data_IF_203664329685
#
_entry.id   IF_203664329685
#
_cell.length_a   1.000
_cell.length_b   1.000
_cell.length_c   1.000
_cell.angle_alpha   90.00
_cell.angle_beta   90.00
_cell.angle_gamma   90.00
#
_symmetry.space_group_name_H-M   'P 1'
#
loop_
_entity.id
_entity.type
_entity.pdbx_description
1 polymer ?
#
# COMPACT_ATOMS: atom_id res chain seq x y z
N UNK A 1 11.50 -30.68 -38.11
CA UNK A 1 10.42 -30.08 -37.03
C UNK A 1 10.83 -29.39 -36.01
N UNK A 2 10.81 -28.67 -35.33
CA UNK A 2 11.19 -28.09 -34.41
C UNK A 2 9.93 -28.09 -33.65
N UNK A 3 9.67 -29.03 -32.55
CA UNK A 3 9.08 -29.06 -31.13
C UNK A 3 8.83 -27.87 -30.38
N UNK A 4 7.73 -26.60 -30.77
CA UNK A 4 7.57 -25.85 -29.73
C UNK A 4 7.51 -26.16 -28.20
N UNK A 5 8.33 -25.49 -27.33
CA UNK A 5 8.03 -25.49 -26.05
C UNK A 5 7.36 -24.69 -25.82
N UNK A 6 6.07 -25.86 -25.57
CA UNK A 6 4.75 -24.59 -24.51
C UNK A 6 5.27 -24.11 -23.19
N UNK A 7 6.19 -23.10 -22.98
CA UNK A 7 6.32 -22.27 -21.97
C UNK A 7 4.83 -22.31 -21.25
N UNK A 8 4.52 -23.46 -19.96
CA UNK A 8 3.90 -23.31 -19.33
C UNK A 8 3.82 -22.35 -17.99
N UNK A 9 3.41 -21.04 -18.63
CA UNK A 9 3.42 -20.07 -17.65
C UNK A 9 2.08 -20.13 -16.82
N UNK A 10 1.76 -21.14 -16.46
CA UNK A 10 0.45 -20.79 -15.15
C UNK A 10 0.85 -19.54 -14.20
N UNK A 11 1.15 -18.50 -14.63
CA UNK A 11 0.78 -17.46 -13.70
C UNK A 11 -0.73 -17.68 -12.77
N UNK A 12 -0.43 -18.09 -11.65
CA UNK A 12 -1.25 -18.15 -10.51
C UNK A 12 -2.80 -17.15 -11.03
N UNK A 13 -3.99 -18.44 -11.30
CA UNK A 13 -5.09 -17.54 -11.72
C UNK A 13 -6.06 -17.10 -10.06
N UNK A 14 -4.82 -16.98 -8.97
CA UNK A 14 -5.68 -16.47 -7.74
C UNK A 14 -4.78 -15.63 -7.48
N UNK A 15 -5.33 -14.67 -6.54
CA UNK A 15 -4.83 -13.74 -5.39
C UNK A 15 -5.00 -13.24 -4.52
N UNK A 16 -4.49 -13.11 -3.12
CA UNK A 16 -4.38 -12.91 -1.97
C UNK A 16 -4.83 -11.46 -2.07
N UNK A 17 -5.86 -11.27 -0.67
CA UNK A 17 -6.39 -9.55 -0.79
C UNK A 17 -5.46 -9.28 -0.31
N UNK A 18 -5.58 -9.65 1.38
CA UNK A 18 -4.55 -9.47 2.51
C UNK A 18 -3.23 -8.58 1.51
N UNK A 19 -2.36 -9.37 0.68
CA UNK A 19 -1.74 -8.76 0.20
C UNK A 19 -1.62 -7.52 -0.85
N UNK A 20 -2.68 -7.91 -1.85
CA UNK A 20 -3.18 -6.68 -2.68
C UNK A 20 -3.22 -5.84 -1.61
N UNK A 21 -4.15 -5.21 -0.52
CA UNK A 21 -4.18 -4.02 0.72
C UNK A 21 -2.96 -3.59 1.05
N UNK A 22 -2.51 -4.71 1.56
CA UNK A 22 -0.97 -3.57 1.88
C UNK A 22 -0.05 -3.35 0.65
N UNK A 23 -0.24 -4.11 -0.27
CA UNK A 23 0.54 -3.18 -1.64
C UNK A 23 -0.04 -2.13 -2.06
N UNK A 24 -1.53 -1.94 -2.13
CA UNK A 24 -1.99 -0.98 -2.13
C UNK A 24 -1.61 0.19 -1.09
N UNK A 25 -1.85 0.15 0.50
CA UNK A 25 -1.73 1.17 1.24
C UNK A 25 0.08 1.14 1.18
N UNK A 26 0.83 0.50 0.80
CA UNK A 26 2.21 1.13 0.34
C UNK A 26 2.70 1.63 -0.45
N UNK A 27 1.80 1.51 -1.64
CA UNK A 27 2.21 2.21 -2.63
C UNK A 27 1.78 3.71 -2.88
N UNK A 28 0.64 3.67 -2.20
CA UNK A 28 -0.03 4.84 -1.89
C UNK A 28 0.74 6.01 -0.67
N UNK A 29 1.24 5.64 0.42
CA UNK A 29 2.27 6.13 0.83
C UNK A 29 3.75 6.23 0.25
N UNK A 30 4.39 5.35 -0.05
CA UNK A 30 5.09 5.76 -1.44
C UNK A 30 5.04 6.87 -2.23
N UNK A 31 3.89 7.08 -2.51
CA UNK A 31 3.37 7.79 -3.86
C UNK A 31 3.29 9.26 -3.55
N UNK A 32 2.92 9.03 -2.05
CA UNK A 32 2.91 10.30 -1.67
C UNK A 32 4.45 11.18 -1.58
N UNK A 33 5.12 10.30 -0.96
CA UNK A 33 6.63 10.98 -1.25
C UNK A 33 6.58 11.41 -2.31
N UNK A 34 6.50 10.67 -3.72
CA UNK A 34 7.01 11.44 -5.11
C UNK A 34 5.97 12.62 -5.25
N UNK A 35 4.70 12.76 -5.12
CA UNK A 35 3.90 13.88 -5.14
C UNK A 35 4.80 15.24 -4.54
N UNK A 36 5.20 15.27 -2.56
CA UNK A 36 5.64 16.37 -2.29
C UNK A 36 6.78 16.61 -2.95
N UNK A 37 7.84 15.78 -3.54
CA UNK A 37 9.29 15.69 -4.08
C UNK A 37 8.69 16.63 -5.29
N UNK A 38 7.81 17.03 -6.37
CA UNK A 38 7.53 17.21 -7.46
C UNK A 38 6.83 19.01 -6.64
N UNK A 39 6.66 19.28 -5.97
CA UNK A 39 5.94 20.70 -5.33
C UNK A 39 7.45 21.65 -5.71
N UNK A 40 8.29 21.26 -5.37
CA UNK A 40 9.53 21.81 -5.80
C UNK A 40 9.85 22.59 -7.23
N UNK A 41 9.01 22.17 -8.41
CA UNK A 41 8.80 22.19 -9.60
C UNK A 41 7.85 22.45 -10.41
N UNK A 42 8.11 23.50 -11.23
CA UNK A 42 7.05 23.79 -12.63
C UNK A 42 6.39 22.74 -12.98
N UNK A 43 5.54 21.45 -12.62
CA UNK A 43 5.36 20.34 -13.32
C UNK A 43 3.69 20.63 -13.87
N UNK A 44 2.87 21.21 -13.79
CA UNK A 44 1.30 21.21 -14.42
C UNK A 44 1.30 21.78 -16.05
N UNK A 45 0.56 20.71 -16.53
CA UNK A 45 0.32 21.01 -17.93
C UNK A 45 -1.43 20.58 -18.04
N UNK A 46 -1.86 21.31 -19.18
CA UNK A 46 -3.22 21.04 -19.53
C UNK A 46 -3.56 19.74 -20.51
N UNK A 47 -4.64 18.76 -20.11
CA UNK A 47 -5.52 18.20 -21.27
C UNK A 47 -5.89 18.61 -22.20
N UNK A 48 -6.21 17.81 -23.36
CA UNK A 48 -6.75 18.24 -24.19
C UNK A 48 -8.43 18.95 -23.75
N UNK A 49 -9.17 18.20 -22.89
CA UNK A 49 -10.21 18.46 -22.18
C UNK A 49 -9.90 19.68 -21.48
N UNK A 50 -9.11 20.94 -21.44
CA UNK A 50 -8.92 22.16 -20.81
C UNK A 50 -8.98 21.19 -18.63
N UNK A 51 -8.71 20.20 -18.73
CA UNK A 51 -8.73 19.67 -16.88
C UNK A 51 -6.79 20.01 -17.17
N UNK A 52 -6.39 19.76 -15.57
CA UNK A 52 -5.11 19.76 -15.12
C UNK A 52 -5.06 18.40 -15.32
N UNK A 53 -3.15 18.30 -15.46
CA UNK A 53 -2.41 17.35 -15.23
C UNK A 53 -1.08 17.42 -14.71
N UNK A 54 0.08 16.57 -14.00
CA UNK A 54 0.75 16.87 -13.66
C UNK A 54 2.02 16.08 -13.33
N UNK A 55 3.45 15.64 -13.51
CA UNK A 55 4.10 15.15 -13.77
C UNK A 55 3.99 14.57 -12.06
N UNK A 56 3.67 14.36 -11.15
CA UNK A 56 3.12 13.86 -10.05
C UNK A 56 1.49 13.18 -10.47
N UNK A 57 1.29 13.68 -10.88
CA UNK A 57 -0.06 12.41 -11.10
C UNK A 57 0.25 11.30 -11.90
N UNK A 58 1.64 11.45 -12.75
CA UNK A 58 2.36 10.38 -13.57
C UNK A 58 2.95 9.42 -13.04
N UNK A 59 3.71 10.24 -11.36
CA UNK A 59 4.30 9.55 -10.75
C UNK A 59 3.91 8.93 -10.10
N UNK A 60 3.04 8.93 -9.47
CA UNK A 60 2.36 8.13 -8.67
C UNK A 60 1.93 7.12 -8.99
N UNK A 61 0.80 7.14 -9.83
CA UNK A 61 0.39 6.53 -10.85
C UNK A 61 1.53 5.42 -10.97
N UNK A 62 2.33 5.47 -11.41
CA UNK A 62 3.42 4.56 -11.84
C UNK A 62 3.88 3.85 -10.45
N UNK A 63 4.13 4.48 -9.45
CA UNK A 63 4.51 3.80 -8.09
C UNK A 63 3.36 3.04 -7.72
N UNK A 64 1.92 3.03 -8.04
CA UNK A 64 0.77 2.79 -7.46
C UNK A 64 0.72 1.22 -8.91
N UNK A 65 1.09 1.18 -9.98
CA UNK A 65 0.86 0.10 -10.70
C UNK A 65 1.64 -0.81 -10.58
N UNK A 66 3.01 -0.16 -10.69
CA UNK A 66 4.12 -1.23 -10.19
C UNK A 66 4.29 -2.13 -8.37
N UNK A 67 3.57 -1.35 -7.51
CA UNK A 67 3.95 -2.22 -6.40
C UNK A 67 2.81 -2.79 -6.51
N UNK A 68 1.43 -2.87 -7.26
CA UNK A 68 -0.09 -3.78 -7.00
C UNK A 68 0.56 -5.27 -8.45
N UNK A 69 1.24 -4.42 -9.93
CA UNK A 69 1.86 -5.63 -10.05
C UNK A 69 2.99 -6.13 -10.15
N UNK A 70 3.72 -6.12 -8.88
CA UNK A 70 4.89 -6.54 -7.72
C UNK A 70 4.18 -8.17 -7.13
N UNK A 71 2.69 -7.93 -7.20
CA UNK A 71 1.44 -8.90 -6.29
C UNK A 71 0.95 -9.76 -7.55
N UNK A 72 0.45 -9.20 -8.30
CA UNK A 72 0.17 -9.75 -9.42
C UNK A 72 0.19 -8.88 -10.51
N UNK A 73 0.47 -9.61 -11.93
CA UNK A 73 0.42 -8.99 -12.89
C UNK A 73 -0.85 -9.11 -13.96
N UNK A 74 -1.84 -9.83 -13.37
CA UNK A 74 -3.28 -9.85 -13.75
C UNK A 74 -4.44 -9.13 -13.50
N UNK A 75 -4.17 -8.84 -12.31
CA UNK A 75 -5.16 -7.87 -11.80
C UNK A 75 -5.67 -6.54 -12.90
N UNK A 76 -6.77 -6.77 -13.14
CA UNK A 76 -7.68 -5.25 -13.27
C UNK A 76 -7.30 -3.91 -12.89
N UNK A 77 -6.82 -3.13 -13.49
CA UNK A 77 -6.35 -1.74 -12.52
C UNK A 77 -6.90 -0.74 -13.48
N UNK A 78 -7.69 0.50 -13.07
CA UNK A 78 -8.65 1.51 -13.62
C UNK A 78 -8.30 2.40 -13.12
N UNK A 79 -7.04 3.49 -13.67
CA UNK A 79 -6.43 4.71 -13.40
C UNK A 79 -7.04 5.77 -13.99
N UNK A 80 -6.89 6.87 -13.54
CA UNK A 80 -7.18 8.57 -14.25
C UNK A 80 -6.28 8.19 -15.58
N UNK A 81 -5.10 7.99 -15.15
CA UNK A 81 -3.29 8.14 -16.62
C UNK A 81 -3.31 7.00 -17.62
N UNK A 82 -2.93 7.73 -18.43
CA UNK A 82 -2.30 6.76 -19.42
C UNK A 82 -1.52 6.02 -19.56
N UNK A 83 -1.14 4.92 -19.76
CA UNK A 83 -0.13 4.10 -19.86
C UNK A 83 1.31 4.74 -20.65
N UNK A 84 0.75 5.20 -20.93
CA UNK A 84 1.81 5.63 -22.29
C UNK A 84 2.95 6.54 -21.61
N UNK A 85 2.44 7.54 -21.11
CA UNK A 85 2.35 8.51 -20.30
C UNK A 85 3.12 8.43 -18.95
N UNK A 86 2.81 7.31 -18.11
CA UNK A 86 3.40 6.71 -17.28
C UNK A 86 4.20 5.98 -17.31
N UNK A 87 4.81 5.54 -18.79
CA UNK A 87 6.16 4.88 -18.98
C UNK A 87 7.22 5.82 -19.32
N UNK A 88 6.51 6.76 -19.88
CA UNK A 88 7.56 8.03 -20.04
C UNK A 88 8.40 9.21 -19.13
N UNK A 89 7.79 8.16 -17.75
CA UNK A 89 7.95 8.88 -16.36
C UNK A 89 9.06 8.78 -16.14
N UNK A 90 10.21 9.51 -16.07
CA UNK A 90 11.84 9.00 -15.53
C UNK A 90 11.90 8.60 -13.98
N UNK A 91 10.95 8.55 -12.93
CA UNK A 91 11.13 8.38 -12.06
C UNK A 91 11.84 7.11 -11.56
N UNK A 92 12.70 6.78 -10.55
CA UNK A 92 13.82 5.54 -10.48
C UNK A 92 14.14 5.64 -8.67
N UNK A 93 14.38 4.74 -8.31
CA UNK A 93 14.63 4.93 -6.94
C UNK A 93 13.78 4.79 -5.70
N UNK A 94 12.41 4.63 -6.21
CA UNK A 94 11.46 3.84 -4.81
C UNK A 94 11.22 2.83 -4.72
N UNK A 95 11.96 1.84 -5.21
CA UNK A 95 11.82 0.14 -5.29
C UNK A 95 11.85 -0.28 -3.95
N UNK A 96 12.51 0.00 -3.71
CA UNK A 96 13.63 -0.64 -2.03
C UNK A 96 12.34 0.56 -1.31
N UNK A 97 12.19 1.34 -1.53
CA UNK A 97 11.10 1.89 -0.41
C UNK A 97 9.87 1.54 -0.39
N UNK A 98 9.33 1.22 -1.33
CA UNK A 98 7.92 0.10 -1.75
C UNK A 98 8.26 -1.24 -1.34
N UNK A 99 9.57 -2.05 -1.28
CA UNK A 99 9.30 -2.98 -0.91
C UNK A 99 9.91 -3.02 0.58
N UNK A 100 10.48 -2.19 1.04
CA UNK A 100 10.29 -1.77 2.87
C UNK A 100 8.79 -1.52 3.42
N UNK A 101 8.20 -0.75 2.65
CA UNK A 101 6.81 -0.14 2.84
C UNK A 101 5.73 -1.58 2.74
N UNK A 102 5.71 -2.26 1.83
CA UNK A 102 5.09 -3.44 1.58
C UNK A 102 5.26 -4.18 3.08
N UNK A 103 6.84 -4.67 3.27
CA UNK A 103 6.59 -5.79 4.81
C UNK A 103 5.99 -4.94 5.77
N UNK A 104 6.10 -3.59 5.71
CA UNK A 104 5.39 -2.70 6.92
C UNK A 104 3.57 -3.24 7.15
N UNK A 105 3.50 -2.70 5.30
CA UNK A 105 1.87 -2.78 5.46
C UNK A 105 1.18 -4.01 5.49
N UNK A 106 2.41 -5.32 4.87
CA UNK A 106 1.71 -6.69 5.09
C UNK A 106 1.70 -6.94 6.78
N UNK A 107 2.10 -6.13 7.72
CA UNK A 107 2.23 -6.96 8.78
C UNK A 107 1.52 -6.15 9.81
N UNK A 108 1.05 -4.79 9.46
CA UNK A 108 -0.33 -4.21 9.93
C UNK A 108 -1.76 -4.74 9.49
N UNK A 109 -1.72 -4.79 7.84
CA UNK A 109 -3.04 -5.71 7.65
C UNK A 109 -3.19 -6.86 7.93
N UNK A 110 -2.19 -7.83 8.15
CA UNK A 110 -2.33 -9.14 8.85
C UNK A 110 -3.05 -8.75 10.32
N UNK A 111 -2.10 -8.15 10.95
CA UNK A 111 -2.82 -7.78 12.17
C UNK A 111 -3.84 -7.47 12.27
N UNK A 112 -4.69 -6.60 11.71
CA UNK A 112 -5.83 -5.75 11.62
C UNK A 112 -6.94 -6.72 11.41
N UNK A 113 -6.70 -7.59 10.21
CA UNK A 113 -7.52 -8.51 9.96
C UNK A 113 -7.63 -9.90 10.51
N UNK A 114 -6.77 -10.18 11.42
CA UNK A 114 -6.08 -11.43 12.25
C UNK A 114 -7.18 -10.88 13.70
N UNK A 115 -6.70 -9.84 14.17
CA UNK A 115 -6.99 -9.63 15.65
C UNK A 115 -8.36 -9.72 15.58
N UNK A 116 -9.36 -9.44 14.86
CA UNK A 116 -10.88 -9.45 15.62
C UNK A 116 -11.53 -10.42 16.07
N UNK A 117 -10.48 -11.60 17.02
CA UNK A 117 -11.10 -13.08 17.45
C UNK A 117 -10.21 -13.65 18.80
N UNK A 118 -9.68 -12.04 19.42
CA UNK A 118 -9.40 -12.11 20.66
C UNK A 118 -9.84 -10.74 21.42
N UNK A 119 -10.65 -10.77 22.47
CA UNK A 119 -10.96 -9.99 23.20
C UNK A 119 -10.41 -8.95 23.06
N UNK A 120 -11.62 -7.82 23.01
CA UNK A 120 -12.06 -6.54 23.35
C UNK A 120 -11.03 -5.88 24.47
N UNK A 121 -10.08 -5.76 24.04
CA UNK A 121 -8.90 -4.65 25.06
C UNK A 121 -7.50 -4.25 24.59
N UNK A 122 -7.24 -4.10 22.99
CA UNK A 122 -5.70 -3.86 22.71
C UNK A 122 -6.28 -2.97 21.54
N UNK A 123 -6.47 -1.60 21.56
CA UNK A 123 -6.53 -0.36 20.50
C UNK A 123 -4.82 -0.17 20.19
N UNK A 124 -4.10 -0.77 20.67
CA UNK A 124 -2.41 -0.73 20.20
C UNK A 124 -2.01 -1.24 18.81
N UNK A 125 -1.40 -0.85 17.66
CA UNK A 125 -1.15 -0.95 16.35
C UNK A 125 0.16 -0.49 16.33
N UNK A 126 1.37 -1.46 15.52
CA UNK A 126 2.31 -1.36 15.20
C UNK A 126 2.95 -0.24 14.15
N UNK A 127 2.01 0.22 13.48
CA UNK A 127 2.58 1.64 12.89
C UNK A 127 2.30 2.80 13.56
N UNK A 128 1.80 2.91 14.77
CA UNK A 128 2.19 3.37 15.75
C UNK A 128 3.23 3.71 16.33
N UNK A 129 3.01 2.54 16.90
CA UNK A 129 4.52 2.12 18.00
C UNK A 129 5.71 2.75 17.39
N UNK A 130 6.27 2.78 16.66
CA UNK A 130 7.72 2.93 16.04
C UNK A 130 7.66 4.53 16.57
N UNK A 131 7.11 5.60 17.01
CA UNK A 131 7.19 6.67 17.62
C UNK A 131 7.60 6.54 19.20
N UNK A 132 7.29 5.07 19.84
CA UNK A 132 7.25 5.54 21.60
C UNK A 132 8.78 4.49 21.47
N UNK A 133 9.17 3.94 20.73
CA UNK A 133 10.33 2.98 20.78
C UNK A 133 11.77 3.95 20.69
N UNK A 134 11.77 5.04 20.22
CA UNK A 134 12.79 5.52 19.39
C UNK A 134 12.97 6.79 20.89
N UNK A 135 12.19 6.97 21.57
CA UNK A 135 12.45 7.90 22.82
C UNK A 135 12.82 7.41 23.76
N UNK A 136 12.81 5.91 24.36
CA UNK A 136 13.32 5.53 25.22
C UNK A 136 13.98 4.50 25.39
N UNK A 137 15.28 3.99 24.24
CA UNK A 137 16.18 3.40 23.80
C UNK A 137 17.20 4.46 24.46
N UNK A 138 17.56 5.78 24.95
CA UNK A 138 18.37 5.99 25.27
C UNK A 138 19.15 6.25 27.25
N UNK A 139 18.00 5.16 28.05
CA UNK A 139 18.46 4.55 28.96
C UNK A 139 17.89 3.69 29.60
N UNK A 140 18.65 2.43 29.41
CA UNK A 140 18.34 0.92 30.14
C UNK A 140 19.27 -0.13 30.14
N UNK A 141 20.53 -0.39 30.90
CA UNK A 141 20.99 -1.20 30.41
C UNK A 141 20.38 -2.55 31.51
N UNK A 142 20.66 -4.12 30.97
CA UNK A 142 19.88 -5.50 31.42
C UNK A 142 20.22 -5.60 32.71
N UNK A 143 19.79 -6.45 33.45
CA UNK A 143 19.84 -7.42 34.57
C UNK A 143 19.35 -8.55 34.41
N UNK A 144 19.84 -9.79 34.57
CA UNK A 144 19.06 -11.28 34.48
C UNK A 144 18.26 -11.61 35.33
N UNK A 145 17.09 -12.53 35.30
CA UNK A 145 17.40 -13.69 35.76
C UNK A 145 15.73 -14.91 35.31
N UNK A 146 16.53 -16.16 34.71
CA UNK A 146 15.78 -17.19 35.16
C UNK A 146 14.95 -18.04 35.73
N UNK A 147 13.92 -18.51 35.61
CA UNK A 147 13.50 -20.11 34.58
C UNK A 147 11.99 -21.06 35.06
N UNK A 148 12.04 -22.08 33.66
CA UNK A 148 11.11 -23.17 34.12
C UNK A 148 9.74 -23.04 34.31
N UNK A 149 9.17 -24.64 34.04
CA UNK A 149 8.36 -24.43 32.98
C UNK A 149 7.21 -25.48 33.52
N UNK A 150 5.96 -25.68 32.37
CA UNK A 150 5.11 -26.39 32.60
C UNK A 150 4.25 -27.20 31.59
N UNK A 151 4.57 -28.51 31.03
CA UNK A 151 3.50 -29.32 30.11
C UNK A 151 2.27 -29.67 29.76
N UNK A 152 1.59 -29.13 28.96
CA UNK A 152 0.57 -30.71 28.62
C UNK A 152 0.17 -30.52 27.17
N UNK A 153 0.36 -31.82 26.46
CA UNK A 153 -0.48 -32.14 25.57
C UNK A 153 -1.02 -31.79 24.58
N UNK A 154 -0.74 -32.24 23.08
CA UNK A 154 -0.60 -31.90 21.70
C UNK A 154 -2.32 -32.47 21.44
N UNK A 155 -3.30 -31.80 21.12
CA UNK A 155 -4.25 -32.37 19.84
C UNK A 155 -4.24 -31.38 18.40
N UNK A 156 -4.04 -32.40 17.74
CA UNK A 156 -3.93 -32.16 16.42
C UNK A 156 -4.71 -31.47 16.09
N UNK A 157 -5.31 -29.77 15.56
CA UNK A 157 -5.31 -29.12 15.03
C UNK A 157 -4.72 -29.10 13.29
N UNK A 158 -5.76 -29.68 12.99
CA UNK A 158 -5.52 -29.65 11.12
C UNK A 158 -5.13 -28.02 11.68
N UNK A 159 -4.16 -27.26 10.84
CA UNK A 159 -3.84 -25.50 10.91
C UNK A 159 -4.84 -24.93 9.38
N UNK A 160 -5.76 -25.18 8.99
CA UNK A 160 -5.62 -24.27 8.13
C UNK A 160 -5.36 -23.07 8.04
N UNK A 161 -4.06 -22.82 6.97
CA UNK A 161 -3.55 -21.68 6.83
C UNK A 161 -4.55 -20.48 6.49
N UNK A 162 -4.77 -19.84 7.73
CA UNK A 162 -5.61 -18.83 7.77
C UNK A 162 -5.38 -17.73 6.42
N UNK A 163 -4.03 -17.87 5.31
CA UNK A 163 -4.19 -16.86 4.65
C UNK A 163 -4.81 -17.18 2.99
N UNK A 164 -4.97 -18.57 3.41
CA UNK A 164 -5.91 -19.43 2.32
C UNK A 164 -7.28 -18.89 2.13
N UNK A 165 -7.33 -18.49 2.63
CA UNK A 165 -9.23 -17.66 3.03
C UNK A 165 -9.54 -16.47 2.44
N UNK A 166 -8.38 -16.01 1.71
CA UNK A 166 -8.36 -14.69 1.22
C UNK A 166 -8.20 -14.50 -0.45
N UNK A 167 -7.82 -15.92 -0.91
CA UNK A 167 -7.44 -16.24 -2.08
C UNK A 167 -8.63 -15.99 -2.68
N UNK A 168 -8.33 -15.05 -4.01
CA UNK A 168 -9.84 -15.10 -4.92
C UNK A 168 -9.54 -15.32 -6.46
N UNK A 169 -10.14 -15.52 -7.28
CA UNK A 169 -9.86 -15.76 -8.65
C UNK A 169 -9.17 -14.08 -9.23
N UNK A 170 -8.69 -13.34 -9.61
CA UNK A 170 -7.94 -12.55 -10.40
C UNK A 170 -9.14 -11.89 -11.63
N UNK A 171 -9.85 -12.43 -12.16
CA UNK A 171 -11.01 -12.31 -12.97
C UNK A 171 -12.20 -11.43 -12.22
N UNK A 172 -12.42 -11.39 -10.59
CA UNK A 172 -13.47 -10.92 -10.12
C UNK A 172 -12.56 -9.81 -9.40
N UNK A 173 -11.22 -9.64 -9.57
CA UNK A 173 -10.72 -8.55 -8.31
C UNK A 173 -10.55 -7.22 -9.88
N UNK A 174 -10.69 -5.92 -9.35
CA UNK A 174 -10.70 -4.82 -9.70
C UNK A 174 -10.35 -3.56 -9.03
N UNK A 175 -9.22 -2.69 -9.31
CA UNK A 175 -8.51 -1.79 -8.13
C UNK A 175 -8.44 -0.65 -9.42
N UNK A 176 -9.15 0.27 -8.76
CA UNK A 176 -9.51 1.67 -9.24
C UNK A 176 -8.35 3.10 -8.35
N UNK A 177 -7.65 3.63 -8.85
CA UNK A 177 -6.67 4.80 -8.66
C UNK A 177 -6.90 5.85 -9.16
N UNK A 178 -7.19 6.96 -8.40
CA UNK A 178 -6.89 8.37 -8.62
C UNK A 178 -5.38 8.49 -7.45
N UNK A 179 -4.74 8.61 -8.57
CA UNK A 179 -3.37 9.22 -8.21
C UNK A 179 -3.06 10.68 -7.58
N UNK A 180 -3.77 11.04 -7.70
CA UNK A 180 -3.55 12.77 -7.25
C UNK A 180 -5.60 13.31 -7.51
N UNK A 181 -5.98 13.03 -5.89
CA UNK A 181 -7.11 14.14 -6.39
C UNK A 181 -7.07 15.71 -6.22
N UNK A 182 -7.57 15.91 -6.97
CA UNK A 182 -7.71 17.77 -6.47
C UNK A 182 -6.49 18.36 -7.62
N UNK A 183 -6.13 17.77 -8.52
CA UNK A 183 -4.86 18.36 -9.40
C UNK A 183 -5.15 19.56 -9.62
N UNK A 184 -6.30 20.33 -9.76
CA UNK A 184 -6.40 21.69 -10.12
C UNK A 184 -6.17 22.54 -8.39
N UNK A 185 -6.48 21.77 -7.32
CA UNK A 185 -5.52 22.63 -6.49
C UNK A 185 -4.31 22.53 -6.16
N UNK A 186 -3.92 20.96 -6.25
CA UNK A 186 -2.45 20.80 -6.30
C UNK A 186 -1.31 21.77 -7.25
N UNK A 187 -2.31 22.05 -8.65
CA UNK A 187 -1.35 22.75 -9.55
C UNK A 187 -1.41 24.44 -9.28
N UNK A 188 -2.12 24.76 -8.17
CA UNK A 188 -2.13 26.35 -7.78
C UNK A 188 -1.64 26.31 -6.33
N UNK A 189 -0.87 25.36 -5.41
CA UNK A 189 -0.17 24.95 -4.60
C UNK A 189 -1.12 25.18 -3.04
N UNK A 190 -2.67 24.82 -3.68
CA UNK A 190 -3.20 24.18 -2.06
C UNK A 190 -3.55 22.92 -1.92
N UNK A 191 -2.19 22.41 -0.92
CA UNK A 191 -2.43 21.48 -0.57
C UNK A 191 -3.25 20.47 -0.08
N UNK A 192 -3.96 21.18 1.18
CA UNK A 192 -5.14 20.58 1.80
C UNK A 192 -6.01 19.39 1.26
N UNK A 193 -6.55 19.92 -0.12
CA UNK A 193 -7.06 18.73 -0.62
C UNK A 193 -6.90 17.81 -1.28
N UNK A 194 -5.64 18.06 -1.39
CA UNK A 194 -4.62 16.91 -2.42
C UNK A 194 -4.55 15.36 -1.54
N UNK A 195 -5.30 14.73 -2.25
CA UNK A 195 -5.53 13.62 -1.78
C UNK A 195 -4.86 12.08 -3.19
N UNK A 196 -4.61 10.73 -2.80
CA UNK A 196 -4.77 9.29 -3.08
C UNK A 196 -5.62 9.03 -2.78
N UNK A 197 -6.09 8.15 -3.79
CA UNK A 197 -7.27 6.97 -3.43
C UNK A 197 -7.32 5.46 -4.19
N UNK A 198 -6.97 4.93 -3.45
CA UNK A 198 -7.37 3.53 -4.00
C UNK A 198 -7.93 2.56 -3.44
N UNK A 199 -8.84 1.96 -4.51
CA UNK A 199 -9.71 1.02 -3.83
C UNK A 199 -9.89 -0.40 -4.49
N UNK A 200 -10.14 -1.67 -3.78
CA UNK A 200 -10.43 -2.60 -4.08
C UNK A 200 -11.75 -3.28 -3.85
N UNK A 201 -12.11 -3.40 -5.71
CA UNK A 201 -13.33 -4.17 -5.60
C UNK A 201 -13.22 -5.75 -5.92
N UNK A 202 -14.33 -6.46 -5.17
CA UNK A 202 -14.85 -7.96 -5.36
C UNK A 202 -16.02 -7.84 -5.74
N UNK A 203 -16.05 -8.49 -7.17
CA UNK A 203 -17.34 -8.78 -7.55
C UNK A 203 -18.41 -7.01 -7.83
N UNK A 204 -17.72 -6.59 -7.88
CA UNK A 204 -18.55 -5.13 -7.89
C UNK A 204 -18.90 -4.64 -6.58
N UNK A 205 -18.19 -5.17 -5.65
CA UNK A 205 -18.20 -4.48 -4.73
C UNK A 205 -17.17 -4.04 -4.01
N UNK A 206 -17.06 -2.89 -3.40
CA UNK A 206 -15.95 -2.24 -2.72
C UNK A 206 -15.44 -3.20 -1.21
N UNK A 207 -14.48 -3.30 -0.77
CA UNK A 207 -13.81 -4.49 0.02
C UNK A 207 -12.84 -3.91 0.74
N UNK A 208 -11.85 -2.90 0.23
CA UNK A 208 -10.94 -2.28 0.43
C UNK A 208 -10.39 -0.48 -0.14
N UNK A 209 -10.26 0.05 0.80
CA UNK A 209 -9.80 1.60 0.05
C UNK A 209 -8.72 1.98 1.16
N UNK A 210 -7.53 2.62 0.60
CA UNK A 210 -6.88 3.75 0.95
C UNK A 210 -7.22 5.14 0.40
N UNK A 211 -7.13 5.99 1.67
CA UNK A 211 -7.05 7.37 1.07
C UNK A 211 -5.68 7.61 1.62
N UNK A 212 -4.71 8.47 1.25
CA UNK A 212 -3.28 9.21 1.77
C UNK A 212 -3.41 10.63 1.13
N UNK A 213 -3.30 11.75 2.48
CA UNK A 213 -3.18 12.82 2.49
C UNK A 213 -1.19 12.92 2.54
N UNK A 214 -1.09 13.77 0.85
CA UNK A 214 0.61 13.42 0.94
C UNK A 214 1.02 14.08 1.56
N UNK A 215 0.70 15.35 2.06
CA UNK A 215 0.43 17.02 2.72
C UNK A 215 0.33 16.87 4.58
N UNK A 216 0.00 15.19 4.73
CA UNK A 216 -0.94 15.26 6.03
C UNK A 216 -2.10 15.89 6.36
N UNK A 217 -2.07 15.84 7.49
CA UNK A 217 -3.55 16.18 7.95
C UNK A 217 -3.54 16.74 9.41
N UNK A 218 -3.60 18.14 9.56
CA UNK A 218 -3.40 18.67 10.85
C UNK A 218 -4.08 18.05 12.47
N UNK A 219 -3.30 17.76 13.15
CA UNK A 219 -4.24 16.86 14.36
C UNK A 219 -3.59 15.25 14.09
N UNK A 220 -3.62 14.72 13.34
CA UNK A 220 -2.84 13.33 12.72
C UNK A 220 -1.47 12.92 12.36
N UNK A 221 -1.12 12.06 13.49
CA UNK A 221 0.97 11.52 12.97
C UNK A 221 0.70 10.83 11.90
N UNK A 222 1.88 11.67 11.36
CA UNK A 222 2.04 10.60 10.22
C UNK A 222 2.80 9.64 9.85
N UNK A 223 2.46 8.81 9.18
CA UNK A 223 2.40 6.79 8.95
C UNK A 223 4.56 7.14 8.64
N UNK A 224 4.87 6.65 9.61
CA UNK A 224 6.59 6.22 9.44
C UNK A 224 7.01 7.45 8.98
N UNK A 225 7.34 8.63 9.75
CA UNK A 225 7.46 9.81 9.39
C UNK A 225 7.58 10.20 8.02
N UNK A 226 6.51 9.88 7.21
CA UNK A 226 6.65 10.27 5.95
C UNK A 226 5.46 11.62 5.58
N UNK A 227 5.51 12.23 6.13
CA UNK A 227 4.47 13.78 6.85
C UNK A 227 3.69 13.00 5.92
N UNK A 228 3.26 12.10 5.55
CA UNK A 228 1.63 11.80 4.86
C UNK A 228 1.10 10.95 5.94
N UNK A 229 -0.25 11.63 5.57
CA UNK A 229 -1.46 10.12 6.44
C UNK A 229 -2.31 9.27 5.87
N UNK A 230 -2.46 8.05 5.75
CA UNK A 230 -3.36 7.32 5.31
C UNK A 230 -4.19 6.21 6.35
N UNK A 231 -5.68 6.69 5.31
CA UNK A 231 -6.56 5.98 6.31
C UNK A 231 -6.85 4.47 5.46
N UNK A 232 -7.52 2.95 5.81
CA UNK A 232 -7.57 2.37 4.97
C UNK A 232 -8.45 1.19 5.96
#
# INVERSE_FOLDING_TARGET
>A
MASSSENNENSSKTVNLLDLAASCLSSAIVAADQITSFTKTKNARLKHDGSFVTDADMAAQKVIVDGIRKISNLVRIVGEENEEEMKSSTIIGYENQLDTMYQLAKKEILIRYNYKHRDDNDDELPLAKQQQQQVEEESATPEIEETVPSKTTAKATTKINKMEVYEVDVQRVSIFVDPLDATGSYAKGDYDPVSILVAIVLDNQPCFGVICKPFGCPKQTSILETESVAIY
#
